data_IF_222674512891
#
_entry.id   IF_222674512891
#
_cell.length_a   1.000
_cell.length_b   1.000
_cell.length_c   1.000
_cell.angle_alpha   90.00
_cell.angle_beta   90.00
_cell.angle_gamma   90.00
#
_symmetry.space_group_name_H-M   'P 1'
#
loop_
_entity.id
_entity.type
_entity.pdbx_description
1 polymer ?
#
# COMPACT_ATOMS: atom_id res chain seq x y z
N UNK A 1 -31.41 26.62 -31.15
CA UNK A 1 -31.04 25.77 -31.29
C UNK A 1 -30.89 25.17 -29.71
N UNK A 2 -31.60 23.87 -29.70
CA UNK A 2 -31.66 23.03 -28.54
C UNK A 2 -30.53 21.76 -28.90
N UNK A 3 -29.41 21.98 -28.24
CA UNK A 3 -28.56 20.50 -28.49
C UNK A 3 -29.39 19.34 -27.76
N UNK A 4 -29.62 18.31 -28.91
CA UNK A 4 -30.36 17.20 -28.84
C UNK A 4 -29.58 15.95 -27.94
N UNK A 5 -29.92 15.65 -26.54
CA UNK A 5 -29.43 14.81 -25.68
C UNK A 5 -27.81 13.79 -26.57
N UNK A 6 -28.08 13.51 -27.95
CA UNK A 6 -27.23 12.93 -28.68
C UNK A 6 -25.51 13.37 -28.71
N UNK A 7 -25.20 14.33 -27.52
CA UNK A 7 -24.09 15.32 -27.63
C UNK A 7 -23.45 14.71 -25.71
N UNK A 8 -24.35 14.18 -25.16
CA UNK A 8 -23.86 13.35 -23.85
C UNK A 8 -23.28 12.14 -24.63
N UNK A 9 -22.16 12.21 -23.89
CA UNK A 9 -21.22 11.05 -23.74
C UNK A 9 -22.08 10.04 -22.94
N UNK A 10 -22.29 8.29 -23.78
CA UNK A 10 -22.80 7.62 -23.43
C UNK A 10 -22.85 7.28 -22.15
N UNK A 11 -23.14 7.02 -21.17
CA UNK A 11 -21.96 6.11 -19.73
C UNK A 11 -21.67 5.43 -19.96
N UNK A 12 -20.93 4.72 -19.65
CA UNK A 12 -21.24 2.83 -19.76
C UNK A 12 -21.65 2.56 -18.74
N UNK A 13 -22.65 1.73 -18.69
CA UNK A 13 -23.02 0.39 -18.40
C UNK A 13 -22.62 0.27 -16.53
N UNK A 14 -22.14 0.95 -15.76
CA UNK A 14 -21.68 0.75 -14.29
C UNK A 14 -20.20 0.98 -14.29
N UNK A 15 -19.57 0.70 -13.33
CA UNK A 15 -18.01 0.48 -12.74
C UNK A 15 -17.55 -1.08 -13.53
N UNK A 16 -16.53 -0.99 -14.01
CA UNK A 16 -15.61 -2.11 -14.41
C UNK A 16 -15.55 -3.13 -13.06
N UNK A 17 -15.69 -4.13 -13.38
CA UNK A 17 -15.29 -5.06 -11.58
C UNK A 17 -14.32 -4.78 -11.37
N UNK A 18 -12.91 -4.39 -12.25
CA UNK A 18 -11.53 -4.25 -11.39
C UNK A 18 -11.85 -2.93 -10.42
N UNK A 19 -12.83 -1.54 -11.30
CA UNK A 19 -12.79 -0.64 -10.69
C UNK A 19 -13.60 -0.66 -9.48
N UNK A 20 -14.63 -1.43 -9.18
CA UNK A 20 -15.55 -1.92 -8.23
C UNK A 20 -14.76 -2.02 -7.12
N UNK A 21 -13.96 -3.06 -6.96
CA UNK A 21 -12.62 -3.58 -6.22
C UNK A 21 -12.14 -2.83 -5.41
N UNK A 22 -11.48 -2.14 -6.71
CA UNK A 22 -10.28 -0.98 -6.45
C UNK A 22 -10.91 0.34 -5.32
N UNK A 23 -12.42 1.10 -5.58
CA UNK A 23 -12.80 1.62 -5.18
C UNK A 23 -13.68 0.91 -3.63
N UNK A 24 -13.52 -0.20 -3.59
CA UNK A 24 -14.43 -0.81 -2.42
C UNK A 24 -13.78 -1.34 -1.06
N UNK A 25 -12.62 -2.09 -1.73
CA UNK A 25 -11.84 -2.71 -1.24
C UNK A 25 -10.46 -2.23 -0.55
N UNK A 26 -9.65 -2.20 -1.80
CA UNK A 26 -8.14 -1.34 -1.94
C UNK A 26 -8.20 -0.39 -1.02
N UNK A 27 -8.83 0.87 -1.81
CA UNK A 27 -9.04 2.31 -1.25
C UNK A 27 -8.92 2.62 0.06
N UNK A 28 -10.15 1.65 0.71
CA UNK A 28 -10.32 1.71 2.04
C UNK A 28 -9.69 0.97 3.06
N UNK A 29 -9.05 0.32 2.82
CA UNK A 29 -8.35 -0.52 3.37
C UNK A 29 -7.14 0.22 3.59
N UNK A 30 -6.48 0.42 2.34
CA UNK A 30 -5.15 1.39 2.53
C UNK A 30 -4.89 2.63 2.70
N UNK A 31 -6.28 3.24 3.37
CA UNK A 31 -6.61 4.68 3.89
C UNK A 31 -6.86 4.38 5.55
N UNK A 32 -7.19 3.05 5.34
CA UNK A 32 -7.37 2.73 6.93
C UNK A 32 -6.50 1.95 7.59
N UNK A 33 -5.01 1.80 6.90
CA UNK A 33 -3.76 1.07 7.04
C UNK A 33 -2.99 2.23 7.62
N UNK A 34 -3.32 3.26 6.19
CA UNK A 34 -2.51 4.76 6.59
C UNK A 34 -3.25 5.95 7.89
N UNK A 35 -4.32 5.70 7.86
CA UNK A 35 -4.39 6.86 9.35
C UNK A 35 -4.69 5.12 10.37
N UNK A 36 -4.17 4.59 10.62
CA UNK A 36 -3.87 3.72 11.94
C UNK A 36 -2.17 4.04 11.99
N UNK A 37 -1.64 4.22 11.39
CA UNK A 37 -0.27 4.19 11.68
C UNK A 37 0.25 5.60 11.70
N UNK A 38 -0.06 6.86 11.69
CA UNK A 38 -0.75 7.77 11.74
C UNK A 38 -0.67 8.13 13.50
N UNK A 39 -1.74 7.21 13.76
CA UNK A 39 -2.05 7.33 15.05
C UNK A 39 -1.19 6.52 16.04
N UNK A 40 -0.96 5.44 15.38
CA UNK A 40 -0.16 4.80 16.17
C UNK A 40 1.97 5.51 16.29
N UNK A 41 1.86 6.24 15.38
CA UNK A 41 3.52 6.91 15.48
C UNK A 41 3.08 8.24 16.48
N UNK A 42 1.84 8.87 16.62
CA UNK A 42 1.89 9.97 17.61
C UNK A 42 1.77 9.50 18.38
N UNK A 43 1.49 8.41 19.17
CA UNK A 43 0.93 7.90 20.12
C UNK A 43 2.62 7.74 20.79
N UNK A 44 3.42 6.41 20.26
CA UNK A 44 4.94 6.43 20.37
C UNK A 44 5.59 7.68 20.37
N UNK A 45 5.29 8.55 19.47
CA UNK A 45 6.36 9.94 19.50
C UNK A 45 6.16 10.80 20.75
N UNK A 46 4.64 10.44 21.62
CA UNK A 46 4.25 11.38 22.63
C UNK A 46 4.61 10.21 24.31
N UNK A 47 4.85 8.77 23.64
CA UNK A 47 5.45 8.09 24.51
C UNK A 47 7.09 8.60 24.99
N UNK A 48 7.35 8.30 23.84
CA UNK A 48 9.14 8.52 23.62
C UNK A 48 10.06 9.54 23.66
N UNK A 49 9.04 10.81 23.28
CA UNK A 49 9.92 11.98 22.85
C UNK A 49 10.39 12.05 21.63
N UNK A 50 10.74 11.04 20.96
CA UNK A 50 11.45 11.09 19.58
C UNK A 50 10.08 11.44 18.41
N UNK A 51 10.50 11.42 17.16
CA UNK A 51 9.97 12.30 16.00
C UNK A 51 9.34 11.50 15.84
N UNK A 52 8.33 11.49 15.10
CA UNK A 52 7.57 10.26 14.01
C UNK A 52 8.54 9.58 12.89
N UNK A 53 8.66 10.62 12.12
CA UNK A 53 9.42 10.63 10.78
C UNK A 53 11.03 9.73 11.76
N UNK A 54 11.49 9.84 12.66
CA UNK A 54 12.39 9.11 12.74
C UNK A 54 11.98 8.09 13.16
N UNK A 55 10.93 7.51 14.26
CA UNK A 55 10.24 6.19 14.28
C UNK A 55 9.98 5.55 12.51
N UNK A 56 9.25 6.32 12.08
CA UNK A 56 8.88 5.88 10.76
C UNK A 56 10.02 4.98 9.69
N UNK A 57 11.04 6.18 9.56
CA UNK A 57 12.21 5.75 9.20
C UNK A 57 13.26 4.84 9.60
N UNK A 58 13.45 4.47 10.87
CA UNK A 58 13.90 3.36 11.25
C UNK A 58 13.38 1.83 11.69
N UNK A 59 11.34 2.38 11.30
CA UNK A 59 10.79 0.91 10.87
C UNK A 59 11.21 0.71 9.75
N UNK A 60 10.89 1.13 8.92
CA UNK A 60 10.85 0.97 7.36
C UNK A 60 12.54 1.03 7.19
N UNK A 61 13.39 1.49 7.47
CA UNK A 61 14.91 0.92 7.29
C UNK A 61 15.14 -0.84 8.10
N UNK A 62 14.65 -0.95 9.08
CA UNK A 62 14.28 -2.59 9.57
C UNK A 62 13.32 -3.51 9.00
N UNK A 63 12.48 -2.92 8.05
CA UNK A 63 11.78 -3.92 7.08
C UNK A 63 12.46 -3.89 6.06
N UNK A 64 12.80 -3.20 5.27
CA UNK A 64 13.69 -3.20 4.29
C UNK A 64 15.11 -3.82 4.45
N UNK A 65 16.03 -3.98 5.66
CA UNK A 65 16.76 -4.48 5.59
C UNK A 65 16.44 -6.12 6.16
N UNK A 66 15.35 -6.58 6.47
CA UNK A 66 14.71 -8.13 6.73
C UNK A 66 14.60 -8.76 5.34
N UNK A 67 13.74 -7.71 5.12
CA UNK A 67 13.13 -8.66 2.78
C UNK A 67 14.75 -8.13 2.43
N UNK A 68 15.29 -7.68 2.69
CA UNK A 68 16.43 -8.27 1.91
C UNK A 68 17.39 -9.47 2.09
N UNK A 69 17.51 -9.52 3.06
CA UNK A 69 18.07 -10.35 3.85
C UNK A 69 17.82 -11.85 3.54
N UNK A 70 16.14 -11.49 3.70
CA UNK A 70 14.98 -12.79 3.41
C UNK A 70 14.75 -13.41 1.77
N UNK A 71 15.27 -12.46 0.87
CA UNK A 71 15.00 -12.43 -0.26
C UNK A 71 16.59 -12.90 -0.99
N UNK A 72 18.03 -12.70 0.02
CA UNK A 72 19.20 -13.39 -0.51
C UNK A 72 18.96 -15.06 -0.15
N UNK A 73 18.74 -14.95 1.28
CA UNK A 73 18.54 -16.32 1.95
C UNK A 73 17.64 -17.53 0.93
N UNK A 74 16.71 -16.43 0.20
CA UNK A 74 15.77 -17.35 -0.33
C UNK A 74 16.26 -17.64 -2.15
N UNK A 75 17.55 -16.71 -2.91
CA UNK A 75 18.28 -16.82 -3.64
C UNK A 75 18.64 -17.85 -3.66
N UNK A 76 20.06 -17.97 -2.41
CA UNK A 76 20.66 -19.34 -2.05
C UNK A 76 20.83 -20.49 -1.80
N UNK A 77 19.08 -19.81 -1.43
CA UNK A 77 18.31 -21.97 -1.05
C UNK A 77 18.02 -22.69 -2.65
N UNK A 78 17.82 -21.36 -3.75
CA UNK A 78 17.06 -22.02 -4.89
C UNK A 78 18.69 -22.57 -5.61
N UNK A 79 20.05 -21.88 -5.70
CA UNK A 79 20.70 -21.85 -6.33
C UNK A 79 21.29 -23.62 -5.63
N UNK A 80 21.05 -24.10 -4.64
CA UNK A 80 21.50 -25.30 -4.24
C UNK A 80 20.54 -26.43 -4.93
N UNK A 81 19.15 -26.37 -5.00
CA UNK A 81 18.42 -27.17 -5.70
C UNK A 81 18.28 -27.35 -6.89
N UNK A 82 18.70 -26.51 -7.72
CA UNK A 82 19.02 -26.13 -9.39
C UNK A 82 20.22 -27.16 -9.57
N UNK A 83 21.24 -27.44 -8.89
CA UNK A 83 22.67 -27.93 -8.99
C UNK A 83 22.51 -29.66 -8.61
N UNK A 84 21.73 -30.18 -7.74
CA UNK A 84 21.51 -31.63 -7.73
C UNK A 84 20.64 -32.00 -8.83
#
# INVERSE_FOLDING_TARGET
MAVGRDYMLKKPSGPSSPKLFLDTQVVPLAANIAGSLEVALDRVAARTGVRPAMILAGATGLIGLGLIRLFTHRSAANDRFDRI
#
